data_IF_980444000900
#
_entry.id   IF_980444000900
#
_cell.length_a   1.000
_cell.length_b   1.000
_cell.length_c   1.000
_cell.angle_alpha   90.00
_cell.angle_beta   90.00
_cell.angle_gamma   90.00
#
_symmetry.space_group_name_H-M   'P 1'
#
loop_
_entity.id
_entity.type
_entity.pdbx_description
1 polymer ?
#
# COMPACT_ATOMS: atom_id res chain seq x y z
N UNK A 1 -40.72 -35.72 16.94
CA UNK A 1 -39.58 -34.45 16.42
C UNK A 1 -38.93 -33.28 17.24
N UNK A 2 -38.02 -33.88 17.71
CA UNK A 2 -36.94 -32.67 18.90
C UNK A 2 -35.84 -32.36 18.51
N UNK A 3 -35.44 -31.35 18.39
CA UNK A 3 -34.01 -30.66 17.98
C UNK A 3 -33.77 -30.25 18.98
N UNK A 4 -32.05 -30.79 19.01
CA UNK A 4 -31.59 -30.81 20.35
C UNK A 4 -31.12 -29.05 20.21
N UNK A 5 -30.94 -28.38 21.33
CA UNK A 5 -30.42 -26.78 21.41
C UNK A 5 -29.03 -26.86 21.52
N UNK A 6 -28.00 -27.22 20.91
CA UNK A 6 -27.03 -26.52 21.12
C UNK A 6 -26.31 -25.37 21.77
N UNK A 7 -26.22 -25.86 23.21
CA UNK A 7 -25.07 -25.28 23.89
C UNK A 7 -24.16 -24.94 23.90
N UNK A 8 -23.53 -23.52 23.16
CA UNK A 8 -21.84 -24.31 23.39
C UNK A 8 -21.18 -23.13 24.68
N UNK A 9 -20.90 -24.25 25.72
CA UNK A 9 -20.82 -23.51 26.49
C UNK A 9 -19.08 -23.39 26.63
N UNK A 10 -18.74 -21.79 26.41
CA UNK A 10 -17.27 -21.52 26.53
C UNK A 10 -16.84 -21.91 27.76
N UNK A 11 -15.84 -22.29 27.80
CA UNK A 11 -15.29 -22.83 29.45
C UNK A 11 -13.92 -22.30 28.86
N UNK A 12 -13.09 -21.28 29.96
CA UNK A 12 -11.65 -20.63 30.13
C UNK A 12 -10.73 -21.72 29.67
N UNK A 13 -9.80 -20.99 29.07
CA UNK A 13 -8.09 -21.38 28.99
C UNK A 13 -7.84 -19.84 28.77
N UNK A 14 -7.54 -18.68 29.30
CA UNK A 14 -6.09 -17.96 29.60
C UNK A 14 -4.52 -18.73 28.73
N UNK A 15 -4.70 -19.22 28.24
CA UNK A 15 -3.39 -19.30 27.87
C UNK A 15 -2.56 -18.12 27.72
N UNK A 16 -2.14 -17.76 28.46
CA UNK A 16 -1.11 -16.09 28.82
C UNK A 16 0.26 -17.43 28.98
N UNK A 17 1.06 -17.49 27.31
CA UNK A 17 2.38 -17.45 27.40
C UNK A 17 3.39 -16.84 27.61
N UNK A 18 3.90 -17.12 28.86
CA UNK A 18 4.95 -16.26 29.44
C UNK A 18 6.00 -16.73 28.72
N UNK A 19 6.41 -15.74 27.62
CA UNK A 19 7.79 -16.04 26.86
C UNK A 19 9.49 -15.49 28.05
N UNK A 20 9.29 -16.40 29.06
CA UNK A 20 10.58 -16.14 29.90
C UNK A 20 12.14 -16.87 28.96
N UNK A 21 12.47 -16.71 28.42
CA UNK A 21 13.58 -17.02 27.87
C UNK A 21 14.52 -15.83 27.68
N UNK A 22 15.44 -15.89 28.32
CA UNK A 22 16.53 -14.84 28.25
C UNK A 22 17.30 -15.40 26.91
N UNK A 23 17.90 -14.47 25.73
CA UNK A 23 18.72 -14.55 24.72
C UNK A 23 19.74 -13.02 25.13
N UNK A 24 20.61 -13.27 25.70
CA UNK A 24 21.91 -12.77 25.62
C UNK A 24 22.35 -11.90 24.30
N UNK A 25 21.98 -10.84 24.10
CA UNK A 25 22.58 -10.19 23.24
C UNK A 25 23.60 -9.93 22.83
N UNK A 26 24.44 -10.61 21.58
CA UNK A 26 26.33 -10.59 21.71
C UNK A 26 26.36 -8.80 21.18
N UNK A 27 26.52 -8.13 22.04
CA UNK A 27 27.55 -6.87 21.88
C UNK A 27 27.43 -6.37 20.85
N UNK A 28 26.11 -5.52 19.56
CA UNK A 28 27.19 -5.46 18.12
C UNK A 28 27.87 -4.48 18.29
N UNK A 29 29.17 -4.40 17.77
CA UNK A 29 30.02 -3.45 17.38
C UNK A 29 29.04 -2.11 17.31
N UNK A 30 29.15 -0.83 18.03
CA UNK A 30 28.87 0.13 17.83
C UNK A 30 29.60 0.86 17.16
N UNK A 31 29.09 1.80 16.12
CA UNK A 31 30.26 1.96 14.71
C UNK A 31 30.20 1.06 13.78
N UNK A 32 28.86 0.88 12.95
CA UNK A 32 29.37 0.74 11.52
C UNK A 32 29.43 2.42 11.08
N UNK A 33 31.31 2.69 10.77
CA UNK A 33 31.20 3.91 10.20
C UNK A 33 30.79 3.03 8.34
N UNK A 34 29.42 3.91 8.43
CA UNK A 34 29.01 4.39 7.09
C UNK A 34 29.95 5.49 6.58
N UNK A 35 31.10 5.32 6.06
CA UNK A 35 31.55 6.23 5.14
C UNK A 35 30.72 6.78 3.99
N UNK A 36 30.08 7.74 4.19
CA UNK A 36 28.66 8.63 3.00
C UNK A 36 29.71 8.61 2.31
N UNK A 37 30.55 7.72 1.07
CA UNK A 37 31.25 7.77 -0.02
C UNK A 37 30.23 8.50 -1.20
N UNK A 38 29.99 9.64 -1.47
CA UNK A 38 28.74 10.25 -1.97
C UNK A 38 28.93 9.19 -3.16
N UNK A 39 28.56 8.30 -3.50
CA UNK A 39 28.03 7.77 -5.15
C UNK A 39 28.03 7.69 -6.04
N UNK A 40 28.82 8.22 -7.05
CA UNK A 40 28.07 8.97 -8.47
C UNK A 40 26.99 8.87 -8.74
N UNK A 41 26.19 9.44 -9.05
CA UNK A 41 24.99 10.04 -9.77
C UNK A 41 24.81 10.46 -10.90
N UNK A 42 24.10 9.44 -11.38
CA UNK A 42 23.51 9.34 -12.92
C UNK A 42 23.24 10.70 -13.27
N UNK A 43 23.68 11.63 -14.43
CA UNK A 43 23.47 12.80 -14.84
C UNK A 43 21.60 12.90 -15.86
N UNK A 44 21.43 12.04 -15.83
CA UNK A 44 20.33 11.39 -16.55
C UNK A 44 19.26 11.42 -15.61
N UNK A 45 19.50 10.52 -14.89
CA UNK A 45 18.11 9.85 -13.64
C UNK A 45 18.25 10.31 -12.41
N UNK A 46 19.46 10.66 -11.98
CA UNK A 46 19.80 11.10 -10.67
C UNK A 46 19.90 9.66 -9.83
N UNK A 47 19.76 8.81 -10.47
CA UNK A 47 19.95 7.28 -9.61
C UNK A 47 21.57 7.19 -9.29
N UNK A 48 22.54 6.37 -8.29
CA UNK A 48 23.38 5.84 -8.12
C UNK A 48 23.74 4.86 -9.18
N UNK A 49 25.07 5.42 -9.67
CA UNK A 49 25.89 4.73 -11.09
C UNK A 49 25.75 3.05 -10.40
N UNK A 50 25.63 2.53 -9.01
CA UNK A 50 26.35 1.45 -8.85
C UNK A 50 24.90 0.52 -9.28
N UNK A 51 23.95 1.41 -9.58
CA UNK A 51 22.58 0.48 -9.97
C UNK A 51 22.28 0.12 -11.83
N UNK A 52 22.82 0.59 -12.12
CA UNK A 52 23.05 0.76 -13.33
C UNK A 52 23.92 -0.54 -13.99
N UNK A 53 23.70 -0.91 -14.85
CA UNK A 53 25.01 -2.25 -15.95
C UNK A 53 25.00 -1.74 -16.73
N UNK A 54 24.50 -0.05 -17.37
CA UNK A 54 24.83 -0.07 -18.92
C UNK A 54 24.29 1.71 -18.46
N UNK A 55 25.23 2.38 -19.48
CA UNK A 55 24.61 4.27 -19.16
C UNK A 55 22.71 4.22 -19.62
N UNK A 56 22.59 4.99 -19.18
CA UNK A 56 20.64 5.63 -19.20
C UNK A 56 21.02 6.18 -21.06
N UNK A 57 20.38 5.47 -21.96
CA UNK A 57 19.88 5.74 -23.29
C UNK A 57 18.67 6.74 -23.65
N UNK A 58 19.03 7.79 -24.59
CA UNK A 58 17.70 8.67 -24.66
C UNK A 58 16.39 8.08 -25.20
N UNK A 59 15.36 7.93 -24.56
CA UNK A 59 14.36 7.11 -25.43
C UNK A 59 13.91 7.39 -26.68
N UNK A 60 14.10 6.68 -27.46
CA UNK A 60 13.71 6.02 -28.73
C UNK A 60 12.08 6.02 -28.63
N UNK A 61 10.61 6.98 -28.76
CA UNK A 61 9.55 6.58 -29.30
C UNK A 61 9.07 5.60 -30.36
N UNK A 62 8.54 4.44 -30.37
CA UNK A 62 8.14 3.61 -31.33
C UNK A 62 6.45 4.01 -30.40
N UNK A 63 5.52 3.82 -32.40
CA UNK A 63 4.37 4.10 -32.11
C UNK A 63 3.70 2.47 -32.41
N UNK A 64 3.57 1.76 -31.21
CA UNK A 64 2.99 0.57 -31.52
C UNK A 64 1.59 0.57 -31.24
N UNK A 65 0.38 0.76 -32.02
CA UNK A 65 -0.98 1.14 -31.91
C UNK A 65 -1.59 -0.84 -31.35
N UNK A 66 -1.84 -0.83 -30.71
CA UNK A 66 -2.19 -1.82 -30.37
C UNK A 66 -4.08 -1.52 -29.61
N UNK A 67 -4.52 -3.08 -29.83
CA UNK A 67 -6.01 -2.93 -29.77
C UNK A 67 -6.41 -2.80 -28.36
N UNK A 68 -7.55 -1.63 -28.40
CA UNK A 68 -7.70 -1.00 -27.27
C UNK A 68 -8.56 -2.15 -26.39
N UNK A 69 -8.81 -2.20 -25.53
CA UNK A 69 -9.26 -2.71 -24.23
C UNK A 69 -9.45 -1.59 -23.93
N UNK A 70 -10.95 -1.36 -23.36
CA UNK A 70 -11.37 -0.86 -21.92
C UNK A 70 -10.64 -0.76 -21.52
N UNK A 71 -9.55 -0.56 -20.76
CA UNK A 71 -8.98 -0.21 -19.69
C UNK A 71 -9.95 0.75 -18.72
N UNK A 72 -10.65 0.58 -17.69
CA UNK A 72 -11.17 1.58 -16.79
C UNK A 72 -9.61 2.05 -16.93
N UNK A 73 -9.69 3.68 -16.67
CA UNK A 73 -8.86 4.65 -17.28
C UNK A 73 -7.77 4.30 -15.58
N UNK A 74 -6.74 3.87 -15.58
CA UNK A 74 -5.39 3.66 -14.99
C UNK A 74 -4.88 4.56 -15.23
N UNK A 75 -5.23 6.11 -15.46
CA UNK A 75 -4.22 6.99 -15.50
C UNK A 75 -3.72 7.22 -13.83
N UNK A 76 -2.86 6.70 -13.92
CA UNK A 76 -2.60 6.26 -11.93
C UNK A 76 -1.90 7.28 -11.46
N UNK A 77 -2.93 8.07 -11.00
CA UNK A 77 -2.92 8.91 -10.24
C UNK A 77 -3.62 8.92 -9.35
N UNK A 78 -3.74 9.93 -8.12
CA UNK A 78 -4.49 9.96 -7.13
C UNK A 78 -5.53 10.69 -7.56
N UNK A 79 -6.93 10.48 -7.42
CA UNK A 79 -8.16 11.72 -7.41
C UNK A 79 -7.80 12.54 -6.44
N UNK A 80 -7.90 12.18 -5.25
CA UNK A 80 -8.30 13.23 -3.95
C UNK A 80 -6.64 13.15 -3.54
N UNK A 81 -6.57 14.26 -3.35
CA UNK A 81 -5.26 15.36 -2.60
C UNK A 81 -4.90 14.94 -0.96
N UNK A 82 -4.06 14.81 -0.44
CA UNK A 82 -4.04 15.01 1.10
C UNK A 82 -4.62 16.60 1.36
N UNK A 83 -5.61 16.65 2.84
CA UNK A 83 -6.28 17.74 2.82
C UNK A 83 -7.31 17.79 2.18
N UNK A 84 -7.99 17.22 1.34
CA UNK A 84 -9.04 17.66 0.58
C UNK A 84 -10.19 16.68 1.02
N UNK A 85 -10.97 17.32 1.41
CA UNK A 85 -12.64 16.93 2.07
C UNK A 85 -13.13 15.52 0.90
N UNK A 86 -13.41 14.38 1.64
CA UNK A 86 -14.11 13.79 0.89
C UNK A 86 -15.06 12.81 1.85
N UNK A 87 -16.27 12.64 1.44
CA UNK A 87 -17.14 11.95 1.86
C UNK A 87 -17.32 10.43 1.66
N UNK A 88 -17.21 9.53 2.21
CA UNK A 88 -17.28 8.06 2.37
C UNK A 88 -18.97 8.20 1.48
N UNK A 89 -19.38 6.98 0.67
CA UNK A 89 -20.55 6.64 0.28
C UNK A 89 -21.40 5.97 1.57
N UNK A 90 -21.01 5.74 2.80
CA UNK A 90 -21.34 4.74 4.34
C UNK A 90 -21.60 5.70 4.68
N UNK A 91 -21.13 7.09 4.86
CA UNK A 91 -20.74 8.35 5.88
C UNK A 91 -21.92 9.01 5.27
N UNK A 92 -22.26 10.24 5.93
CA UNK A 92 -22.99 11.06 5.81
C UNK A 92 -22.58 12.99 6.12
N UNK A 93 -21.31 12.53 6.54
CA UNK A 93 -19.94 13.79 6.58
C UNK A 93 -18.99 13.77 6.31
N UNK A 94 -18.60 14.55 5.40
CA UNK A 94 -17.12 14.57 4.77
C UNK A 94 -15.68 14.76 5.95
N UNK A 95 -14.80 14.42 5.27
CA UNK A 95 -13.94 13.65 6.23
C UNK A 95 -12.17 14.06 5.28
N UNK A 96 -11.28 14.92 5.95
CA UNK A 96 -9.78 15.49 5.14
C UNK A 96 -9.10 13.72 5.04
N UNK A 97 -8.58 13.92 3.81
CA UNK A 97 -7.98 12.69 3.58
C UNK A 97 -6.38 12.52 3.86
N UNK A 98 -6.06 12.22 5.18
CA UNK A 98 -4.97 12.09 5.94
C UNK A 98 -3.76 11.71 4.94
N UNK A 99 -4.21 10.41 4.23
CA UNK A 99 -2.98 9.42 3.70
C UNK A 99 -3.80 8.66 2.41
N UNK A 100 -2.87 8.64 1.33
CA UNK A 100 -2.73 8.22 -0.11
C UNK A 100 -1.75 6.71 -0.16
N UNK A 101 -2.02 5.91 -1.06
CA UNK A 101 -1.66 5.04 -0.72
C UNK A 101 -1.61 3.81 -2.34
N UNK A 102 -1.22 2.32 -2.24
CA UNK A 102 -1.91 1.93 -3.59
C UNK A 102 -1.82 0.41 -2.84
N UNK A 103 -2.76 -0.23 -3.23
CA UNK A 103 -3.03 -1.81 -2.78
C UNK A 103 -2.67 -2.77 -4.62
N UNK A 104 -1.83 -3.89 -4.25
CA UNK A 104 -2.33 -4.85 -5.20
C UNK A 104 -3.34 -5.93 -4.98
N UNK A 105 -3.88 -5.78 -5.84
CA UNK A 105 -4.97 -6.86 -5.63
C UNK A 105 -4.84 -7.92 -7.07
N UNK A 106 -6.14 -8.58 -7.12
CA UNK A 106 -6.15 -9.14 -8.55
C UNK A 106 -7.70 -8.79 -9.30
N UNK A 107 -7.30 -8.29 -10.45
CA UNK A 107 -8.67 -7.62 -11.27
C UNK A 107 -9.90 -9.29 -11.42
N UNK A 108 -10.93 -9.12 -11.15
CA UNK A 108 -11.59 -10.37 -10.76
C UNK A 108 -12.05 -10.65 -12.33
N UNK A 109 -11.94 -9.94 -13.57
CA UNK A 109 -12.49 -10.40 -14.98
C UNK A 109 -11.24 -10.96 -15.61
N UNK A 110 -9.94 -10.74 -15.43
CA UNK A 110 -8.45 -11.06 -15.85
C UNK A 110 -7.50 -12.32 -15.08
N UNK A 111 -7.94 -11.65 -13.86
CA UNK A 111 -6.85 -12.49 -12.84
C UNK A 111 -5.58 -11.90 -12.71
N UNK A 112 -5.31 -10.70 -13.67
CA UNK A 112 -4.09 -9.33 -13.13
C UNK A 112 -3.79 -9.24 -12.38
N UNK A 113 -2.54 -8.77 -11.91
CA UNK A 113 -2.05 -7.94 -10.79
C UNK A 113 -2.20 -6.67 -11.25
N UNK A 114 -2.97 -5.54 -10.37
CA UNK A 114 -3.25 -4.11 -10.52
C UNK A 114 -3.14 -3.59 -9.54
N UNK A 115 -2.49 -2.05 -9.74
CA UNK A 115 -2.45 -0.99 -8.18
C UNK A 115 -3.81 -0.08 -8.42
N UNK A 116 -4.31 -0.56 -6.94
CA UNK A 116 -5.24 0.08 -7.04
C UNK A 116 -5.12 1.62 -5.90
N UNK A 117 -5.20 2.92 -6.42
CA UNK A 117 -5.18 3.82 -5.33
C UNK A 117 -6.38 3.52 -4.19
N UNK A 118 -5.72 3.86 -2.89
CA UNK A 118 -6.71 4.23 -1.74
C UNK A 118 -6.33 5.37 -0.95
N UNK A 119 -7.13 5.33 -0.27
CA UNK A 119 -7.43 6.95 0.58
C UNK A 119 -7.31 6.41 2.36
N UNK A 120 -7.30 7.14 3.19
CA UNK A 120 -7.50 6.63 4.61
C UNK A 120 -7.80 8.40 5.11
N UNK A 121 -9.15 8.63 5.76
CA UNK A 121 -9.42 9.76 6.24
C UNK A 121 -9.52 10.47 7.53
N UNK A 122 -9.68 11.06 7.91
CA UNK A 122 -9.72 11.63 9.47
C UNK A 122 -10.75 11.65 10.19
N UNK A 123 -11.88 10.51 9.32
CA UNK A 123 -13.07 9.80 10.13
C UNK A 123 -12.80 9.40 11.97
N UNK A 124 -11.75 9.18 12.29
CA UNK A 124 -11.12 8.32 13.35
C UNK A 124 -11.52 6.54 13.27
N UNK A 125 -11.76 6.42 11.96
CA UNK A 125 -11.29 5.28 11.62
C UNK A 125 -9.75 4.56 10.60
N UNK A 126 -9.79 3.13 10.67
CA UNK A 126 -8.49 3.25 10.13
C UNK A 126 -8.75 2.79 8.70
N UNK A 127 -9.86 2.42 8.61
CA UNK A 127 -9.96 1.82 6.88
C UNK A 127 -9.82 2.85 5.69
N UNK A 128 -9.19 2.02 5.16
CA UNK A 128 -8.70 2.66 3.78
C UNK A 128 -10.19 2.51 2.68
N UNK A 129 -10.42 3.92 1.76
CA UNK A 129 -11.51 4.12 0.93
C UNK A 129 -10.84 3.28 -0.76
N UNK A 130 -11.33 2.97 -1.55
CA UNK A 130 -10.78 3.08 -2.95
C UNK A 130 -11.37 4.69 -3.44
N UNK A 131 -11.24 4.68 -4.59
CA UNK A 131 -11.60 5.90 -5.63
C UNK A 131 -13.07 5.51 -5.75
N UNK A 132 -13.72 5.02 -6.45
CA UNK A 132 -15.03 4.16 -6.05
C UNK A 132 -16.13 4.65 -4.84
N UNK A 133 -15.47 4.20 -3.56
CA UNK A 133 -16.28 4.83 -2.32
C UNK A 133 -16.54 5.57 -2.00
N UNK A 134 -15.73 7.10 -2.28
CA UNK A 134 -15.19 8.34 -2.37
C UNK A 134 -16.13 9.42 -3.49
N UNK A 135 -16.85 9.91 -2.45
CA UNK A 135 -16.98 11.46 -3.78
C UNK A 135 -16.36 13.30 -3.05
N UNK A 136 -16.11 13.58 -3.77
CA UNK A 136 -16.39 14.95 -3.91
C UNK A 136 -17.16 15.59 -2.51
N UNK A 137 -16.79 16.03 -1.67
CA UNK A 137 -17.74 17.02 -0.64
C UNK A 137 -18.34 18.17 -1.15
#
# INVERSE_FOLDING_TARGET
MATQKLRYSRTDAEQTQAWDAGEEYPDLPAELNYADEAADVCQHCGEPLGWHEQACEEPIAKPTSEPTIPSPQASGGFTFALGSLALPITQESPHPVVWRGHLKERHPATGLVQRVPVYRLDDGYWDCYREEELRVA
#
